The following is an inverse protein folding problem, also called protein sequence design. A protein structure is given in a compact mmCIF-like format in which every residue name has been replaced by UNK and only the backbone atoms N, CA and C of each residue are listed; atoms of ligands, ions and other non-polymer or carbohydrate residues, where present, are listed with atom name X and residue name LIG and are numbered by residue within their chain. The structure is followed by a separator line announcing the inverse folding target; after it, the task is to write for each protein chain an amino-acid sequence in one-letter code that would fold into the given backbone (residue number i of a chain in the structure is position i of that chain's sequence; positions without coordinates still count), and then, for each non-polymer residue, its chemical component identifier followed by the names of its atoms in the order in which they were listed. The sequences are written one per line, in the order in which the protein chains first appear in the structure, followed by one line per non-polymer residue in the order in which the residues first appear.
data_IF_593524844534
#
_entry.id   IF_593524844534
#
_cell.length_a   1.000
_cell.length_b   1.000
_cell.length_c   1.000
_cell.angle_alpha   90.00
_cell.angle_beta   90.00
_cell.angle_gamma   90.00
#
_symmetry.space_group_name_H-M   'P 1'
#
loop_
_entity.id
_entity.type
_entity.pdbx_description
1 polymer ?
#
# COMPACT_ATOMS: atom_id res chain seq x y z
N UNK A 1 -19.63 17.46 7.25
CA UNK A 1 -20.04 16.60 8.69
C UNK A 1 -19.16 16.37 9.26
N UNK A 2 -19.08 16.60 10.17
CA UNK A 2 -18.15 15.64 11.42
C UNK A 2 -18.69 13.89 11.37
N UNK A 3 -18.06 13.49 11.75
CA UNK A 3 -18.33 11.68 11.82
C UNK A 3 -19.57 11.76 13.14
N UNK A 4 -19.14 12.47 14.21
CA UNK A 4 -20.21 12.81 15.65
C UNK A 4 -21.54 13.08 15.01
N UNK A 5 -21.39 14.23 14.33
CA UNK A 5 -22.90 14.83 13.40
C UNK A 5 -23.89 13.44 13.21
N UNK A 6 -23.16 12.78 12.26
CA UNK A 6 -23.63 11.68 11.74
C UNK A 6 -24.35 10.48 12.51
N UNK A 7 -23.40 10.27 14.04
CA UNK A 7 -23.66 9.46 15.10
C UNK A 7 -24.65 10.22 15.87
N UNK A 8 -24.69 11.11 16.13
CA UNK A 8 -25.78 12.02 16.53
C UNK A 8 -27.15 11.68 15.76
N UNK A 9 -26.85 11.89 14.39
CA UNK A 9 -28.21 11.55 13.66
C UNK A 9 -28.76 9.99 13.42
N UNK A 10 -27.77 9.21 13.74
CA UNK A 10 -27.81 7.77 13.62
C UNK A 10 -28.60 7.01 14.87
N UNK A 11 -28.10 7.84 16.03
CA UNK A 11 -28.55 7.51 17.47
C UNK A 11 -29.77 8.19 18.05
N UNK A 12 -29.94 9.08 17.33
CA UNK A 12 -31.59 10.16 17.27
C UNK A 12 -32.31 9.08 16.66
N UNK A 13 -32.04 8.44 15.11
CA UNK A 13 -33.11 7.63 14.38
C UNK A 13 -32.87 6.71 15.27
N UNK A 14 -32.01 6.06 15.69
CA UNK A 14 -32.60 4.98 16.75
C UNK A 14 -33.68 4.72 17.93
N UNK A 15 -32.97 5.58 18.60
CA UNK A 15 -33.93 6.10 19.50
C UNK A 15 -35.63 6.41 19.09
N UNK A 16 -35.52 6.77 18.32
CA UNK A 16 -36.74 7.53 17.49
C UNK A 16 -37.57 6.32 16.86
N UNK A 17 -36.53 4.90 16.26
CA UNK A 17 -36.96 3.88 16.20
C UNK A 17 -37.79 2.79 17.47
N UNK A 18 -37.38 3.18 19.06
CA UNK A 18 -37.57 2.50 19.70
C UNK A 18 -35.99 1.57 19.96
N UNK A 19 -35.24 1.43 19.16
CA UNK A 19 -34.00 0.12 19.57
C UNK A 19 -33.19 0.85 20.56
N UNK A 20 -33.09 0.49 21.32
CA UNK A 20 -31.98 0.96 22.61
C UNK A 20 -30.50 0.57 21.53
N UNK A 21 -29.73 1.67 21.70
CA UNK A 21 -28.23 1.16 21.35
C UNK A 21 -27.40 0.37 22.23
N UNK A 22 -26.81 -0.50 21.63
CA UNK A 22 -26.05 -1.64 22.67
C UNK A 22 -24.92 -1.76 22.68
N UNK A 23 -24.05 -0.90 21.54
CA UNK A 23 -22.48 -0.73 21.38
C UNK A 23 -21.73 0.98 21.71
N UNK A 24 -20.93 0.64 22.75
CA UNK A 24 -19.69 2.24 23.03
C UNK A 24 -19.24 2.68 21.57
N UNK A 25 -19.34 3.55 21.68
CA UNK A 25 -19.10 4.46 20.39
C UNK A 25 -18.10 5.36 20.79
N UNK A 26 -17.11 5.67 20.28
CA UNK A 26 -16.04 6.44 20.38
C UNK A 26 -15.83 7.44 19.18
N UNK A 27 -15.30 8.96 19.76
CA UNK A 27 -15.11 9.58 17.87
C UNK A 27 -13.71 9.68 18.20
N UNK A 28 -12.79 8.38 17.65
CA UNK A 28 -11.44 8.68 17.26
C UNK A 28 -10.68 8.96 16.50
N UNK A 29 -11.30 9.40 15.64
CA UNK A 29 -10.83 10.24 13.90
C UNK A 29 -11.13 11.51 14.76
N UNK A 30 -11.87 12.32 15.56
CA UNK A 30 -12.43 13.69 16.16
C UNK A 30 -11.23 13.47 17.21
N UNK A 31 -10.60 12.62 17.91
CA UNK A 31 -9.84 12.76 18.92
C UNK A 31 -8.35 12.70 18.35
N UNK A 32 -7.57 12.00 17.75
CA UNK A 32 -6.61 11.90 16.67
C UNK A 32 -6.69 13.42 16.29
N UNK A 33 -7.43 13.70 15.35
CA UNK A 33 -7.14 14.89 14.97
C UNK A 33 -7.52 16.82 15.55
N UNK A 34 -7.75 16.17 17.07
CA UNK A 34 -7.18 17.12 17.81
C UNK A 34 -6.16 17.73 18.40
N UNK A 35 -5.39 16.38 18.64
CA UNK A 35 -4.20 16.29 19.44
C UNK A 35 -2.98 16.50 17.97
N UNK A 36 -3.93 15.63 16.90
CA UNK A 36 -2.59 16.17 15.48
C UNK A 36 -2.47 17.90 15.60
N UNK A 37 -3.82 18.72 15.36
CA UNK A 37 -4.09 20.04 15.43
C UNK A 37 -3.50 20.79 16.34
N UNK A 38 -3.39 20.17 17.60
CA UNK A 38 -2.11 20.79 18.36
C UNK A 38 -0.54 21.05 18.28
N UNK A 39 -0.23 19.48 18.22
CA UNK A 39 0.71 19.71 16.94
C UNK A 39 1.20 20.78 16.31
N UNK A 40 0.03 20.14 15.11
CA UNK A 40 0.32 21.59 13.94
C UNK A 40 0.42 23.20 14.74
N UNK A 41 -0.12 23.63 15.38
CA UNK A 41 -0.45 25.30 15.75
C UNK A 41 0.89 24.84 16.55
N UNK A 42 1.55 24.18 17.16
CA UNK A 42 2.89 23.84 18.07
C UNK A 42 3.97 24.17 17.22
N UNK A 43 4.07 23.61 15.88
CA UNK A 43 5.13 23.75 15.06
C UNK A 43 5.11 25.15 14.19
N UNK A 44 4.01 25.52 13.99
CA UNK A 44 3.75 27.18 13.00
C UNK A 44 3.94 28.00 14.15
N UNK A 45 3.59 28.12 15.40
CA UNK A 45 4.46 28.85 16.54
C UNK A 45 5.91 28.94 16.14
N UNK A 46 6.55 28.00 15.96
CA UNK A 46 7.91 27.77 16.45
C UNK A 46 8.55 28.35 14.88
N UNK A 47 8.05 27.82 13.48
CA UNK A 47 8.39 28.53 12.49
C UNK A 47 7.95 29.84 12.40
N UNK A 48 7.33 30.39 12.72
CA UNK A 48 7.02 31.66 12.90
C UNK A 48 7.84 32.94 13.46
N UNK A 49 8.30 32.08 14.86
CA UNK A 49 10.15 32.84 15.82
C UNK A 49 10.85 32.58 14.84
N UNK A 50 11.31 31.03 14.10
CA UNK A 50 12.55 30.99 13.47
C UNK A 50 11.84 32.03 12.35
N UNK A 51 11.30 32.35 11.51
CA UNK A 51 11.03 33.25 10.21
C UNK A 51 11.55 34.65 10.47
N UNK A 52 11.20 35.25 12.03
CA UNK A 52 11.07 36.61 12.63
C UNK A 52 12.86 36.61 12.91
N UNK A 53 13.45 35.71 13.34
CA UNK A 53 14.59 35.38 14.53
C UNK A 53 15.44 35.80 13.23
N UNK A 54 15.63 34.86 11.73
CA UNK A 54 15.91 35.78 10.31
C UNK A 54 15.55 36.40 9.76
N UNK A 55 14.59 37.50 10.08
CA UNK A 55 14.67 38.93 9.56
C UNK A 55 15.20 40.02 10.90
N UNK A 56 15.54 39.70 11.86
CA UNK A 56 15.93 40.22 12.91
C UNK A 56 17.72 39.99 13.44
N UNK A 57 18.70 40.58 12.88
CA UNK A 57 20.04 39.80 12.91
C UNK A 57 20.13 39.72 14.99
N UNK A 58 19.92 40.56 16.06
CA UNK A 58 19.65 40.87 16.81
C UNK A 58 18.72 39.60 17.60
N UNK A 59 17.72 39.07 17.16
CA UNK A 59 17.22 37.89 17.94
C UNK A 59 17.71 36.73 17.85
N UNK A 60 18.01 35.98 18.93
CA UNK A 60 18.39 34.84 18.95
C UNK A 60 17.67 33.82 17.82
N UNK A 61 18.49 32.70 17.24
CA UNK A 61 17.43 31.72 17.06
C UNK A 61 16.45 30.73 18.12
N UNK A 62 15.01 30.81 17.85
CA UNK A 62 14.56 29.91 18.83
C UNK A 62 14.89 28.84 18.78
N UNK A 63 15.21 28.27 19.95
CA UNK A 63 15.42 26.40 20.26
C UNK A 63 14.17 25.50 19.63
N UNK A 64 14.82 24.43 19.12
CA UNK A 64 13.81 23.57 18.67
C UNK A 64 12.85 22.89 19.34
N UNK A 65 11.70 22.58 19.37
CA UNK A 65 10.92 22.60 20.52
C UNK A 65 10.81 20.89 20.45
N UNK A 66 11.09 20.12 21.66
CA UNK A 66 11.08 18.86 21.99
C UNK A 66 9.62 18.48 21.68
N UNK A 67 9.06 17.98 20.59
CA UNK A 67 8.27 17.04 21.01
C UNK A 67 8.23 15.86 20.93
N UNK A 68 7.66 15.47 21.70
CA UNK A 68 7.34 14.04 22.98
C UNK A 68 5.94 13.40 21.71
N UNK A 69 6.39 12.41 20.83
CA UNK A 69 4.89 11.84 20.19
C UNK A 69 4.48 10.57 21.15
N UNK A 70 4.99 10.71 22.00
CA UNK A 70 4.82 9.43 23.42
C UNK A 70 3.91 9.77 24.09
N UNK A 71 4.32 11.12 24.27
CA UNK A 71 3.08 11.77 25.57
C UNK A 71 2.04 11.83 24.86
N UNK A 72 1.55 12.13 23.51
CA UNK A 72 0.75 12.56 22.69
C UNK A 72 0.06 11.60 22.36
N UNK A 73 0.49 10.21 22.23
CA UNK A 73 -0.29 8.85 22.20
C UNK A 73 -0.57 8.54 23.48
N UNK A 74 -0.32 8.58 24.84
CA UNK A 74 -0.79 8.30 26.03
C UNK A 74 -1.99 9.48 26.39
N UNK A 75 -2.04 10.72 26.04
CA UNK A 75 -3.32 11.15 26.01
C UNK A 75 -4.23 10.90 24.71
N UNK A 76 -3.92 10.56 23.91
CA UNK A 76 -4.82 9.86 23.16
C UNK A 76 -5.35 8.50 23.52
N UNK A 77 -5.24 7.89 24.00
CA UNK A 77 -5.18 6.43 24.70
C UNK A 77 -6.37 6.86 25.94
N UNK A 78 -5.91 7.53 26.67
CA UNK A 78 -6.55 8.19 28.17
C UNK A 78 -7.59 8.73 27.78
N UNK A 79 -7.83 10.17 26.57
CA UNK A 79 -9.20 10.69 26.04
C UNK A 79 -10.19 9.55 25.59
N UNK A 80 -9.77 8.43 24.72
CA UNK A 80 -10.73 7.38 24.42
C UNK A 80 -11.12 6.55 24.94
N UNK A 81 -10.32 6.58 26.06
CA UNK A 81 -10.76 5.83 27.42
C UNK A 81 -11.81 6.08 28.19
N UNK A 82 -11.75 7.44 28.62
CA UNK A 82 -12.24 8.61 29.03
C UNK A 82 -13.53 8.67 28.14
N UNK A 83 -13.58 8.97 26.91
CA UNK A 83 -14.97 9.02 26.00
C UNK A 83 -15.91 7.71 26.39
N UNK A 84 -15.13 6.50 26.22
CA UNK A 84 -15.44 5.06 25.77
C UNK A 84 -16.34 4.55 27.39
N UNK A 85 -15.76 5.18 28.62
CA UNK A 85 -16.51 5.04 30.09
C UNK A 85 -17.95 6.10 29.82
N UNK A 86 -17.59 6.85 29.41
CA UNK A 86 -19.12 7.83 29.45
C UNK A 86 -19.53 7.21 28.89
N UNK A 87 -19.53 7.07 27.85
CA UNK A 87 -20.38 6.29 26.88
C UNK A 87 -20.85 4.96 27.35
N UNK A 88 -20.29 4.16 27.65
CA UNK A 88 -20.69 2.81 28.69
C UNK A 88 -21.93 3.53 29.56
N UNK A 89 -21.53 3.75 30.10
CA UNK A 89 -21.87 4.83 31.40
C UNK A 89 -23.92 5.44 31.27
N UNK A 90 -23.71 5.96 30.05
CA UNK A 90 -25.13 6.36 29.19
C UNK A 90 -25.84 5.28 28.03
N UNK A 91 -25.00 3.87 28.45
CA UNK A 91 -25.69 2.76 28.26
C UNK A 91 -26.40 2.39 29.59
N UNK A 92 -26.02 2.43 30.80
CA UNK A 92 -26.34 1.93 31.72
C UNK A 92 -25.45 0.51 32.37
N UNK A 93 -24.13 0.87 31.35
CA UNK A 93 -23.60 -0.13 31.95
C UNK A 93 -22.26 0.13 33.08
N UNK A 94 -21.61 -0.75 34.04
CA UNK A 94 -20.86 0.08 34.73
C UNK A 94 -19.42 -1.26 34.89
N UNK A 95 -19.40 -2.17 34.64
CA UNK A 95 -18.29 -3.08 34.63
C UNK A 95 -18.02 -3.03 32.83
N UNK A 96 -16.95 -3.31 32.44
CA UNK A 96 -16.09 -3.70 31.70
C UNK A 96 -16.38 -5.63 31.19
N UNK A 97 -16.80 -5.83 29.90
CA UNK A 97 -16.30 -7.29 29.89
C UNK A 97 -14.87 -7.12 29.11
N UNK A 98 -14.82 -8.45 28.62
CA UNK A 98 -13.38 -8.64 28.07
C UNK A 98 -13.90 -8.17 26.48
N UNK A 99 -14.74 -8.29 26.10
CA UNK A 99 -15.31 -7.34 24.69
C UNK A 99 -15.67 -5.98 24.83
N UNK A 100 -15.49 -5.37 25.84
CA UNK A 100 -15.87 -3.91 26.02
C UNK A 100 -13.86 -3.53 26.17
N UNK A 101 -13.45 -4.26 26.51
CA UNK A 101 -11.63 -4.24 26.72
C UNK A 101 -10.90 -3.99 25.01
N UNK A 102 -11.38 -5.03 24.43
CA UNK A 102 -10.84 -5.26 23.06
C UNK A 102 -11.49 -4.90 22.04
N UNK A 103 -12.73 -4.00 22.27
CA UNK A 103 -13.10 -2.54 21.23
C UNK A 103 -12.68 -1.46 21.92
N UNK A 104 -12.42 -1.43 22.99
CA UNK A 104 -11.30 0.08 23.30
C UNK A 104 -9.77 -0.25 23.04
N UNK A 105 -9.63 -1.36 22.92
CA UNK A 105 -8.06 -1.55 22.88
C UNK A 105 -7.92 -0.87 21.38
N UNK A 106 -9.17 -1.59 20.33
CA UNK A 106 -9.23 -1.37 18.92
C UNK A 106 -9.55 0.26 18.71
N UNK A 107 -10.29 0.74 19.24
CA UNK A 107 -10.57 2.51 19.53
C UNK A 107 -9.35 2.66 19.66
N UNK A 108 -8.30 3.18 21.12
CA UNK A 108 -7.05 3.55 21.10
C UNK A 108 -5.99 2.67 20.05
N UNK A 109 -6.48 1.67 19.34
CA UNK A 109 -5.05 1.61 18.24
C UNK A 109 -5.32 2.39 16.87
N UNK A 110 -6.64 2.51 16.57
CA UNK A 110 -7.21 3.29 15.30
C UNK A 110 -6.45 4.70 15.71
N UNK A 111 -7.16 5.39 16.93
CA UNK A 111 -6.74 6.77 17.33
C UNK A 111 -4.97 6.99 17.25
N UNK A 112 -4.61 5.87 17.80
CA UNK A 112 -3.23 6.38 17.31
C UNK A 112 -2.82 5.86 16.09
N UNK A 113 -2.77 5.26 15.41
CA UNK A 113 -1.87 5.47 13.88
C UNK A 113 -2.83 6.22 13.11
N UNK A 114 -4.25 6.56 13.06
CA UNK A 114 -4.67 7.99 12.17
C UNK A 114 -3.61 9.06 12.69
N UNK A 115 -3.42 9.74 14.07
CA UNK A 115 -2.84 10.47 14.46
C UNK A 115 -1.30 10.15 13.93
N UNK A 116 -0.37 9.07 14.08
CA UNK A 116 0.81 9.04 13.94
C UNK A 116 0.75 8.98 11.73
N UNK A 117 -0.15 8.79 11.20
CA UNK A 117 0.10 8.28 10.13
C UNK A 117 -0.08 10.39 9.61
N UNK A 118 -1.08 11.20 10.35
CA UNK A 118 -1.06 12.41 10.43
C UNK A 118 0.51 13.48 10.36
N UNK A 119 0.99 12.85 11.43
CA UNK A 119 2.27 13.28 11.89
C UNK A 119 2.99 12.70 10.70
N UNK A 120 3.16 12.15 10.21
CA UNK A 120 4.21 11.16 8.99
C UNK A 120 4.00 11.82 7.82
N UNK A 121 2.80 12.47 7.66
CA UNK A 121 2.60 12.96 6.33
C UNK A 121 2.95 14.59 6.93
N UNK A 122 2.46 15.19 7.80
CA UNK A 122 3.30 16.32 8.14
C UNK A 122 4.33 16.82 8.19
N UNK A 123 5.54 15.89 8.84
CA UNK A 123 6.99 15.88 8.07
C UNK A 123 7.50 15.76 6.96
N UNK A 124 6.85 15.28 6.41
CA UNK A 124 7.60 15.36 4.84
C UNK A 124 7.60 16.95 4.34
N UNK A 125 7.04 17.61 4.58
CA UNK A 125 6.98 19.08 4.52
C UNK A 125 7.54 20.42 5.26
N UNK A 126 8.12 19.59 6.52
CA UNK A 126 9.15 19.64 7.45
C UNK A 126 10.97 20.35 7.03
N UNK A 127 11.36 21.26 8.03
CA UNK A 127 12.54 21.30 7.67
C UNK A 127 13.71 20.08 8.43
N UNK A 128 14.64 19.29 7.39
CA UNK A 128 15.14 18.35 7.81
C UNK A 128 15.49 17.93 9.21
N UNK A 129 15.98 18.49 9.95
CA UNK A 129 16.23 18.30 11.51
C UNK A 129 14.70 17.92 12.39
N UNK A 130 13.59 18.94 11.88
CA UNK A 130 12.68 18.29 12.45
C UNK A 130 12.10 17.05 11.94
N UNK A 131 12.27 17.17 10.78
CA UNK A 131 11.83 15.77 9.95
C UNK A 131 12.25 14.74 10.53
N UNK A 132 13.64 14.48 10.41
CA UNK A 132 14.25 13.97 10.70
C UNK A 132 13.85 12.86 12.64
N UNK A 133 13.67 14.20 13.42
CA UNK A 133 13.20 13.47 14.80
C UNK A 133 12.10 13.37 14.86
N UNK A 134 10.72 13.86 14.17
CA UNK A 134 9.33 13.23 14.33
C UNK A 134 9.30 11.93 13.04
N UNK A 135 9.51 11.76 12.17
CA UNK A 135 9.67 10.46 11.45
C UNK A 135 10.45 9.18 12.57
N UNK A 136 11.63 9.30 13.16
CA UNK A 136 11.99 8.31 13.66
C UNK A 136 10.96 8.30 15.27
N UNK A 137 10.47 9.02 15.81
CA UNK A 137 9.35 8.99 16.75
C UNK A 137 8.20 8.17 16.49
N UNK A 138 7.94 8.37 15.18
CA UNK A 138 6.54 7.62 14.62
C UNK A 138 7.09 6.52 14.23
N UNK A 139 8.17 5.79 13.56
CA UNK A 139 8.84 4.65 13.49
C UNK A 139 8.79 3.42 14.64
N UNK A 140 9.31 4.78 15.78
CA UNK A 140 9.55 3.89 17.36
C UNK A 140 7.99 3.72 17.66
N UNK A 141 6.79 4.10 17.76
CA UNK A 141 5.74 3.86 18.01
C UNK A 141 4.87 3.19 17.21
N UNK A 142 4.94 3.17 15.84
CA UNK A 142 4.12 2.24 14.78
C UNK A 142 5.25 1.70 13.21
N UNK A 143 6.27 1.11 14.29
CA UNK A 143 7.17 0.59 13.47
C UNK A 143 6.59 0.30 11.52
N UNK A 144 5.27 -0.26 11.50
CA UNK A 144 4.61 -0.55 10.43
C UNK A 144 4.50 0.49 9.60
N UNK A 145 4.35 1.33 9.60
CA UNK A 145 4.60 2.80 9.46
C UNK A 145 5.90 3.03 8.38
N UNK A 146 7.01 2.51 8.73
CA UNK A 146 8.24 2.77 8.42
C UNK A 146 7.93 1.99 6.82
N UNK A 147 9.14 3.04 6.02
CA UNK A 147 9.63 2.55 4.99
C UNK A 147 9.95 1.48 4.77
N UNK A 148 9.45 0.16 3.73
CA UNK A 148 10.32 -1.04 3.86
C UNK A 148 12.02 -0.52 3.74
N UNK A 149 12.60 -1.41 4.47
CA UNK A 149 14.14 -1.39 4.27
C UNK A 149 14.34 -1.54 2.57
N UNK A 150 15.40 -0.10 2.47
CA UNK A 150 15.83 -0.29 0.95
C UNK A 150 16.93 -1.86 0.35
N UNK A 151 16.42 -2.83 -0.26
CA UNK A 151 17.20 -3.94 -0.74
C UNK A 151 18.46 -3.66 -0.91
N UNK A 152 19.48 -4.36 -0.64
CA UNK A 152 20.57 -4.38 0.03
C UNK A 152 20.88 -4.49 -1.20
N UNK A 153 22.57 -4.32 -1.16
CA UNK A 153 23.45 -4.34 -2.51
C UNK A 153 23.43 -5.81 -3.11
N UNK A 154 23.42 -6.60 -2.26
CA UNK A 154 23.16 -8.08 -2.72
C UNK A 154 21.89 -8.22 -3.32
N UNK A 155 20.85 -8.10 -2.51
CA UNK A 155 19.30 -7.96 -3.38
C UNK A 155 19.51 -8.10 -4.76
N UNK A 156 19.90 -6.68 -4.84
CA UNK A 156 20.18 -5.96 -5.89
C UNK A 156 20.94 -6.87 -7.31
N UNK A 157 22.26 -6.98 -6.66
CA UNK A 157 23.03 -8.17 -7.36
C UNK A 157 22.36 -9.57 -8.15
N UNK A 158 21.08 -10.06 -7.10
CA UNK A 158 20.69 -11.17 -7.43
C UNK A 158 19.69 -10.73 -8.40
N UNK A 159 19.05 -9.83 -8.22
CA UNK A 159 17.62 -9.64 -9.24
C UNK A 159 19.01 -9.11 -10.46
N UNK A 160 19.62 -8.50 -10.13
CA UNK A 160 20.37 -8.45 -12.05
C UNK A 160 20.98 -9.25 -12.51
N UNK A 161 21.64 -10.75 -11.89
CA UNK A 161 21.80 -11.54 -12.43
C UNK A 161 20.30 -12.43 -12.84
N UNK A 162 19.71 -12.38 -12.21
CA UNK A 162 18.38 -13.01 -12.80
C UNK A 162 17.46 -12.56 -14.28
N UNK A 163 17.68 -11.07 -14.40
CA UNK A 163 17.70 -10.60 -15.21
C UNK A 163 18.59 -10.79 -16.40
N UNK A 164 19.48 -11.14 -16.25
CA UNK A 164 20.50 -11.41 -17.46
C UNK A 164 20.35 -12.78 -17.99
N UNK A 165 20.06 -13.53 -17.24
CA UNK A 165 20.04 -15.11 -17.45
C UNK A 165 18.40 -15.01 -18.01
N UNK A 166 17.09 -14.39 -17.60
CA UNK A 166 16.13 -14.09 -18.87
C UNK A 166 16.20 -13.80 -19.70
N UNK A 167 17.00 -12.53 -20.24
CA UNK A 167 17.55 -12.19 -21.29
C UNK A 167 18.13 -12.77 -22.33
N UNK A 168 19.18 -13.86 -21.73
CA UNK A 168 19.78 -15.05 -22.23
C UNK A 168 18.66 -16.01 -23.01
N UNK A 169 17.99 -16.16 -22.06
CA UNK A 169 16.71 -17.63 -22.00
C UNK A 169 15.65 -16.87 -23.04
N UNK A 170 15.49 -15.87 -23.01
CA UNK A 170 14.27 -15.03 -24.33
C UNK A 170 15.35 -15.30 -25.70
N UNK A 171 16.51 -14.70 -25.61
CA UNK A 171 17.55 -14.77 -26.86
C UNK A 171 17.25 -16.27 -27.15
N UNK A 172 17.41 -17.13 -26.84
CA UNK A 172 18.06 -18.72 -26.64
C UNK A 172 15.96 -18.93 -27.65
N UNK A 173 15.25 -18.54 -27.10
CA UNK A 173 13.82 -19.09 -27.22
C UNK A 173 13.51 -18.30 -28.93
N UNK A 174 14.16 -16.86 -29.28
CA UNK A 174 13.97 -16.14 -30.79
C UNK A 174 14.98 -16.91 -31.75
N UNK A 175 15.89 -17.19 -31.20
CA UNK A 175 16.99 -17.67 -32.45
C UNK A 175 16.49 -19.36 -32.62
N UNK A 176 15.64 -20.12 -31.74
CA UNK A 176 14.81 -21.31 -31.79
C UNK A 176 13.55 -21.06 -32.94
N UNK A 177 12.91 -19.84 -32.47
CA UNK A 177 11.74 -19.53 -33.13
C UNK A 177 11.85 -19.60 -34.45
N UNK A 178 13.05 -18.51 -35.04
CA UNK A 178 13.43 -18.20 -36.45
C UNK A 178 13.81 -19.44 -37.38
N UNK A 179 14.21 -20.24 -36.45
CA UNK A 179 14.68 -21.72 -37.00
C UNK A 179 13.89 -22.24 -37.01
N UNK A 180 12.72 -22.66 -36.22
CA UNK A 180 11.88 -22.85 -37.01
C UNK A 180 10.63 -22.71 -38.15
N UNK A 181 10.63 -21.36 -37.70
CA UNK A 181 10.39 -20.51 -39.13
C UNK A 181 10.72 -20.53 -40.25
N UNK A 182 11.88 -21.13 -40.39
CA UNK A 182 12.73 -21.36 -41.24
C UNK A 182 12.37 -22.69 -41.90
N UNK A 183 12.17 -23.76 -40.81
CA UNK A 183 12.43 -25.11 -41.22
C UNK A 183 10.94 -25.33 -41.81
N UNK A 184 9.76 -24.62 -41.68
CA UNK A 184 8.42 -24.30 -41.98
C UNK A 184 8.36 -23.98 -43.38
N UNK A 185 9.10 -23.13 -43.92
CA UNK A 185 9.34 -22.44 -45.20
C UNK A 185 9.56 -23.34 -46.08
N UNK A 186 11.07 -24.31 -45.75
CA UNK A 186 11.61 -25.20 -46.74
C UNK A 186 10.35 -26.55 -47.26
N UNK A 187 9.85 -26.64 -45.72
CA UNK A 187 8.77 -27.61 -46.21
C UNK A 187 7.82 -27.24 -46.59
N UNK A 188 7.11 -26.17 -46.93
CA UNK A 188 6.38 -25.68 -47.42
C UNK A 188 6.78 -25.58 -49.13
N UNK A 189 7.95 -25.72 -49.39
CA UNK A 189 8.48 -25.16 -50.63
C UNK A 189 8.86 -26.67 -51.06
N UNK A 190 9.18 -27.78 -50.30
CA UNK A 190 9.06 -29.08 -51.32
C UNK A 190 7.94 -29.71 -51.03
N UNK A 191 6.29 -29.34 -50.16
CA UNK A 191 5.21 -29.49 -50.00
C UNK A 191 4.90 -28.80 -52.02
N UNK A 192 4.77 -27.52 -52.50
CA UNK A 192 4.95 -27.14 -53.56
C UNK A 192 5.20 -27.86 -54.98
N UNK A 193 6.73 -28.18 -54.64
CA UNK A 193 7.53 -29.31 -55.37
C UNK A 193 6.53 -30.12 -55.53
N UNK A 194 6.54 -31.14 -54.60
CA UNK A 194 5.36 -32.34 -54.52
C UNK A 194 4.23 -32.46 -55.54
N UNK A 195 3.49 -31.15 -55.31
CA UNK A 195 2.30 -30.95 -55.51
C UNK A 195 2.19 -30.52 -57.47
N UNK A 196 3.33 -29.42 -57.95
CA UNK A 196 3.37 -29.56 -59.00
C UNK A 196 3.98 -30.70 -60.01
N UNK A 197 5.03 -31.61 -58.91
CA UNK A 197 5.49 -33.02 -59.82
C UNK A 197 4.06 -33.79 -59.72
N UNK A 198 3.44 -33.94 -58.79
CA UNK A 198 2.45 -34.82 -58.78
C UNK A 198 0.49 -34.34 -59.94
N UNK A 199 0.79 -33.08 -60.32
CA UNK A 199 -0.02 -32.29 -60.84
C UNK A 199 -0.61 -32.94 -62.30
N UNK A 200 -1.64 -33.39 -62.27
CA UNK A 200 -2.34 -34.37 -63.81
C UNK A 200 -1.92 -35.56 -63.60
N UNK A 201 -1.18 -36.33 -62.38
CA UNK A 201 -1.34 -37.65 -61.74
C UNK A 201 -2.47 -38.25 -61.60
N UNK A 202 -2.75 -39.56 -60.97
CA UNK A 202 -3.37 -40.18 -60.53
C UNK A 202 -3.05 -40.14 -59.00
N UNK A 203 -2.31 -39.83 -58.54
CA UNK A 203 -1.60 -39.29 -57.25
C UNK A 203 -1.72 -37.96 -57.08
N UNK A 204 -2.52 -36.82 -57.66
CA UNK A 204 -2.86 -35.45 -56.95
C UNK A 204 -3.27 -35.40 -56.44
N UNK A 205 -3.09 -34.93 -55.29
CA UNK A 205 -3.73 -35.00 -53.75
C UNK A 205 -3.16 -35.75 -52.97
N UNK A 206 -2.48 -36.66 -53.06
CA UNK A 206 -2.08 -37.78 -52.34
C UNK A 206 -1.16 -37.86 -51.74
N UNK A 207 -0.06 -36.27 -51.97
CA UNK A 207 0.91 -36.35 -51.93
C UNK A 207 1.20 -35.95 -50.01
N UNK A 208 2.25 -37.15 -49.47
CA UNK A 208 2.72 -37.44 -48.53
C UNK A 208 3.62 -36.39 -47.35
N UNK A 209 4.23 -35.38 -48.25
CA UNK A 209 4.55 -33.93 -47.82
C UNK A 209 3.55 -33.01 -47.13
N UNK A 210 2.18 -33.17 -47.83
CA UNK A 210 1.48 -32.57 -46.96
C UNK A 210 0.82 -32.70 -45.44
N UNK A 211 0.92 -34.31 -45.58
CA UNK A 211 0.31 -34.99 -44.52
C UNK A 211 1.64 -34.52 -43.19
N UNK A 212 2.81 -34.91 -43.85
CA UNK A 212 4.33 -33.99 -42.57
C UNK A 212 4.42 -33.06 -42.09
N UNK A 213 3.58 -31.97 -43.06
CA UNK A 213 3.86 -30.25 -42.55
C UNK A 213 2.02 -30.42 -41.21
N UNK A 214 1.17 -30.72 -42.02
CA UNK A 214 -0.15 -30.61 -41.35
C UNK A 214 0.60 -31.46 -39.89
N UNK A 215 1.11 -32.31 -39.62
CA UNK A 215 1.21 -32.94 -38.97
C UNK A 215 2.43 -32.23 -37.57
N UNK A 216 3.33 -31.81 -38.28
CA UNK A 216 4.27 -30.95 -38.01
C UNK A 216 4.15 -29.81 -37.41
N UNK A 217 2.80 -29.30 -37.89
CA UNK A 217 2.37 -27.31 -36.99
C UNK A 217 1.27 -27.94 -36.24
N UNK A 218 1.06 -29.13 -36.23
CA UNK A 218 -0.16 -29.29 -35.05
C UNK A 218 0.72 -29.79 -33.74
N UNK A 219 1.55 -30.69 -33.90
CA UNK A 219 2.58 -31.10 -32.66
C UNK A 219 3.46 -29.64 -32.36
N UNK A 220 3.78 -28.51 -33.26
CA UNK A 220 4.24 -26.78 -32.54
C UNK A 220 3.15 -26.64 -31.94
N UNK A 221 2.00 -26.37 -32.59
CA UNK A 221 1.04 -25.80 -31.78
C UNK A 221 0.77 -26.80 -30.25
N UNK A 222 0.89 -27.76 -30.36
CA UNK A 222 0.52 -28.79 -28.76
C UNK A 222 1.44 -28.36 -27.91
N UNK A 223 2.74 -28.03 -28.51
CA UNK A 223 4.00 -27.65 -27.47
C UNK A 223 3.94 -26.11 -27.13
N UNK A 224 2.86 -25.39 -27.60
CA UNK A 224 2.96 -24.40 -27.08
C UNK A 224 3.55 -22.81 -27.94
N UNK A 225 4.30 -23.56 -29.16
CA UNK A 225 4.71 -22.63 -30.14
C UNK A 225 3.40 -21.74 -31.24
#
# INVERSE_FOLDING_TARGET
MSNSLRQQALDQALRDMGIPRQRVIVDYAGISGKTYNALVEAIAEYEQKAKTAKKNPFQRRPEVPEIDLGKAVGEIKTTVEVEFKQDMHHLGRLDMTDEDISLLAEYQQKAVTDFLQFVARLAQDLDDQLKGNLLQQVWELAPELAPPPEPSKEVLKQVQALRKQAEEKARQVAEAADTISKLLQDLDGLWKQEANLLRGTSEEGQGKIRLVLEKTRHQLVQKGW
#
